data_IF_660149975621
#
_entry.id   IF_660149975621
#
_cell.length_a   1.000
_cell.length_b   1.000
_cell.length_c   1.000
_cell.angle_alpha   90.00
_cell.angle_beta   90.00
_cell.angle_gamma   90.00
#
_symmetry.space_group_name_H-M   'P 1'
#
loop_
_entity.id
_entity.type
_entity.pdbx_description
1 polymer ?
#
# COMPACT_ATOMS: atom_id res chain seq x y z
N UNK A 1 -8.58 9.78 -20.33
CA UNK A 1 -7.61 10.51 -19.59
C UNK A 1 -6.71 10.02 -18.22
N UNK A 2 -7.06 8.92 -17.55
CA UNK A 2 -5.90 8.55 -16.78
C UNK A 2 -4.67 7.93 -17.93
N UNK A 3 -5.01 7.13 -18.89
CA UNK A 3 -4.61 6.50 -19.89
C UNK A 3 -3.43 6.92 -20.80
N UNK A 4 -3.93 8.56 -20.93
CA UNK A 4 -3.07 9.65 -21.94
C UNK A 4 -1.77 10.10 -20.94
N UNK A 5 -1.75 9.69 -19.61
CA UNK A 5 -0.10 10.24 -19.04
C UNK A 5 1.26 9.11 -19.23
N UNK A 6 0.74 7.60 -19.88
CA UNK A 6 1.19 6.86 -20.43
C UNK A 6 1.82 7.32 -21.76
N UNK A 7 3.17 6.89 -21.90
CA UNK A 7 3.91 7.37 -22.56
C UNK A 7 3.76 6.29 -23.74
N UNK A 8 3.66 6.57 -25.37
CA UNK A 8 2.97 5.23 -26.23
C UNK A 8 4.14 4.23 -26.23
N UNK A 9 5.43 4.06 -25.83
CA UNK A 9 6.21 3.68 -25.64
C UNK A 9 6.02 2.55 -24.23
N UNK A 10 6.07 1.40 -24.78
CA UNK A 10 5.65 0.44 -23.42
C UNK A 10 6.85 0.57 -22.65
N UNK A 11 7.94 0.31 -22.80
CA UNK A 11 9.06 0.75 -21.81
C UNK A 11 9.02 1.32 -20.77
N UNK A 12 8.84 2.95 -20.92
CA UNK A 12 8.62 3.70 -20.45
C UNK A 12 7.37 4.08 -19.61
N UNK A 13 5.90 3.41 -19.78
CA UNK A 13 5.04 2.92 -19.61
C UNK A 13 5.32 2.10 -17.96
N UNK A 14 6.33 0.95 -18.21
CA UNK A 14 6.53 -0.06 -17.27
C UNK A 14 7.08 0.68 -16.05
N UNK A 15 8.45 1.46 -16.42
CA UNK A 15 9.03 2.47 -15.47
C UNK A 15 8.06 3.07 -14.27
N UNK A 16 7.20 4.12 -15.20
CA UNK A 16 6.32 4.59 -14.26
C UNK A 16 5.79 4.34 -13.53
N UNK A 17 5.27 2.94 -13.92
CA UNK A 17 3.85 2.37 -13.25
C UNK A 17 4.68 1.82 -12.02
N UNK A 18 5.80 1.01 -11.92
CA UNK A 18 7.04 1.13 -11.51
C UNK A 18 6.91 2.04 -10.18
N UNK A 19 7.58 3.43 -10.66
CA UNK A 19 7.70 4.39 -10.11
C UNK A 19 6.57 4.87 -8.78
N UNK A 20 5.52 5.01 -9.84
CA UNK A 20 4.18 5.21 -9.09
C UNK A 20 3.68 4.57 -8.35
N UNK A 21 4.54 3.14 -7.97
CA UNK A 21 3.71 2.02 -7.26
C UNK A 21 4.96 2.20 -6.09
N UNK A 22 6.49 2.60 -6.10
CA UNK A 22 6.96 3.00 -5.56
C UNK A 22 6.68 4.14 -4.43
N UNK A 23 6.08 5.33 -5.24
CA UNK A 23 6.03 6.54 -4.09
C UNK A 23 4.79 6.63 -3.52
N UNK A 24 3.74 5.16 -3.91
CA UNK A 24 2.49 5.31 -2.93
C UNK A 24 3.00 4.49 -2.07
N UNK A 25 3.80 3.46 -2.20
CA UNK A 25 4.33 2.57 -1.42
C UNK A 25 4.68 3.45 -0.24
N UNK A 26 5.89 4.60 -0.34
CA UNK A 26 5.76 4.94 0.58
C UNK A 26 5.57 6.19 1.23
N UNK A 27 4.47 6.80 0.55
CA UNK A 27 3.52 7.59 1.44
C UNK A 27 2.37 6.49 1.92
N UNK A 28 2.32 5.65 1.93
CA UNK A 28 1.55 4.24 2.69
C UNK A 28 0.51 4.67 3.28
N UNK A 29 -0.13 5.83 2.51
CA UNK A 29 -1.61 6.19 3.15
C UNK A 29 -2.64 6.28 1.75
N UNK A 30 -1.79 6.34 0.31
CA UNK A 30 -2.52 6.48 -0.81
C UNK A 30 -3.06 5.12 -1.26
N UNK A 31 -4.10 4.80 -1.74
CA UNK A 31 -4.68 3.25 -2.26
C UNK A 31 -4.39 3.20 -3.39
N UNK A 32 -3.43 1.97 -3.85
CA UNK A 32 -2.87 1.31 -4.86
C UNK A 32 -3.58 1.25 -5.91
N UNK A 33 -4.80 0.89 -5.86
CA UNK A 33 -6.17 0.76 -6.70
C UNK A 33 -5.83 2.11 -7.49
N UNK A 34 -5.69 3.15 -7.70
CA UNK A 34 -5.39 4.74 -8.36
C UNK A 34 -4.04 3.71 -9.92
N UNK A 35 -2.95 3.16 -9.27
CA UNK A 35 -1.43 2.73 -10.04
C UNK A 35 -2.57 1.06 -10.45
N UNK A 36 -3.17 0.52 -10.14
CA UNK A 36 -3.73 -0.16 -10.29
C UNK A 36 -4.79 -0.46 -11.22
N UNK A 37 -5.83 0.75 -11.75
CA UNK A 37 -6.58 0.72 -12.84
C UNK A 37 -5.66 1.58 -14.00
N UNK A 38 -4.93 2.44 -13.35
CA UNK A 38 -3.94 2.87 -14.90
C UNK A 38 -3.10 1.53 -15.24
N UNK A 39 -2.63 1.44 -14.58
CA UNK A 39 -1.75 -0.33 -14.91
C UNK A 39 -2.41 -1.24 -16.14
N UNK A 40 -3.77 -1.57 -15.31
CA UNK A 40 -4.84 -2.35 -16.03
C UNK A 40 -5.41 -2.11 -17.21
N UNK A 41 -5.69 -0.78 -17.23
CA UNK A 41 -6.11 -0.26 -18.32
C UNK A 41 -5.04 0.00 -19.89
N UNK A 42 -3.77 0.22 -19.24
CA UNK A 42 -2.59 -0.08 -20.07
C UNK A 42 -1.95 -0.98 -20.90
N UNK A 43 -1.94 -1.74 -19.79
CA UNK A 43 -1.42 -3.49 -20.65
C UNK A 43 -2.38 -4.15 -20.08
N UNK A 44 -2.23 -5.46 -21.67
CA UNK A 44 -2.93 -6.75 -20.90
C UNK A 44 -2.82 -7.11 -19.60
N UNK A 45 -4.16 -7.81 -19.12
CA UNK A 45 -4.04 -7.98 -17.17
C UNK A 45 -2.98 -8.78 -16.75
N UNK A 46 -2.06 -10.00 -17.37
CA UNK A 46 -1.01 -10.39 -17.66
C UNK A 46 0.14 -9.93 -17.29
N UNK A 47 0.77 -8.90 -18.08
CA UNK A 47 1.89 -8.01 -18.30
C UNK A 47 1.48 -7.17 -16.74
N UNK A 48 0.54 -6.61 -16.53
CA UNK A 48 -0.40 -5.88 -15.64
C UNK A 48 0.14 -6.09 -14.42
N UNK A 49 -0.15 -7.31 -14.31
CA UNK A 49 0.09 -8.06 -13.23
C UNK A 49 1.36 -8.10 -12.22
N UNK A 50 1.95 -8.68 -13.90
CA UNK A 50 3.45 -8.44 -13.52
C UNK A 50 3.95 -7.43 -12.87
N UNK A 51 4.17 -6.32 -13.30
CA UNK A 51 4.39 -4.94 -13.43
C UNK A 51 3.80 -4.46 -11.64
N UNK A 52 2.45 -4.88 -11.51
CA UNK A 52 1.99 -4.45 -10.25
C UNK A 52 2.99 -4.99 -8.83
N UNK A 53 2.81 -6.87 -9.32
CA UNK A 53 3.74 -7.53 -8.38
C UNK A 53 5.70 -6.81 -8.68
N UNK A 54 5.84 -6.46 -9.22
CA UNK A 54 7.29 -5.97 -9.49
C UNK A 54 7.29 -4.88 -8.72
N UNK A 55 6.43 -3.26 -8.75
CA UNK A 55 6.19 -2.35 -8.24
C UNK A 55 6.37 -2.50 -6.88
N UNK A 56 4.85 -3.30 -6.45
CA UNK A 56 4.61 -3.25 -4.83
C UNK A 56 5.90 -3.90 -4.34
N UNK A 57 6.50 -5.15 -4.73
CA UNK A 57 7.41 -5.79 -3.94
C UNK A 57 9.08 -4.30 -3.98
N UNK A 58 9.39 -4.07 -5.10
CA UNK A 58 10.30 -2.51 -4.58
C UNK A 58 9.83 -1.84 -3.76
N UNK A 59 8.41 -1.22 -4.21
CA UNK A 59 7.61 -0.20 -3.08
C UNK A 59 8.19 -0.77 -1.94
N UNK A 60 7.96 -1.90 -1.38
CA UNK A 60 7.68 -2.45 -0.13
C UNK A 60 9.53 -2.55 0.35
N UNK A 61 10.26 -2.48 -0.42
CA UNK A 61 12.06 -2.66 -0.11
C UNK A 61 11.89 -0.96 0.44
N UNK A 62 12.15 -0.04 -0.54
CA UNK A 62 12.80 1.39 -0.34
C UNK A 62 11.11 1.89 0.68
N UNK A 63 10.11 1.91 0.81
CA UNK A 63 9.43 2.04 2.07
C UNK A 63 9.82 1.44 2.98
N UNK A 64 10.10 0.45 3.62
CA UNK A 64 10.90 -0.29 4.81
C UNK A 64 12.43 0.88 5.14
N UNK A 65 13.36 0.84 3.73
CA UNK A 65 14.35 1.47 4.31
C UNK A 65 14.49 2.64 4.88
N UNK A 66 13.19 3.34 4.14
CA UNK A 66 13.33 4.88 4.47
C UNK A 66 12.38 4.85 5.82
N UNK A 67 11.52 4.14 6.08
CA UNK A 67 10.93 3.99 7.38
C UNK A 67 11.93 3.41 8.30
N UNK A 68 12.77 2.52 8.30
CA UNK A 68 13.56 2.01 9.39
C UNK A 68 14.64 3.30 10.01
N UNK A 69 15.45 3.97 8.91
CA UNK A 69 16.14 5.19 8.77
C UNK A 69 15.55 6.19 9.37
N UNK A 70 14.23 6.54 9.04
CA UNK A 70 13.32 7.43 9.58
C UNK A 70 13.08 7.05 11.06
N UNK A 71 12.97 6.07 11.83
CA UNK A 71 12.51 5.78 13.31
C UNK A 71 13.92 5.95 13.52
N UNK A 72 14.92 5.25 13.13
CA UNK A 72 16.53 5.13 13.87
C UNK A 72 16.86 6.41 14.53
N UNK A 73 16.69 7.67 13.04
CA UNK A 73 16.92 9.19 13.10
C UNK A 73 16.03 9.82 14.45
N UNK A 74 14.70 9.39 14.67
CA UNK A 74 13.40 9.79 15.69
C UNK A 74 14.29 9.28 16.72
N UNK A 75 14.41 7.83 16.94
CA UNK A 75 15.00 7.52 18.17
C UNK A 75 15.76 7.71 18.79
N UNK A 76 17.03 8.45 18.13
CA UNK A 76 17.99 9.06 18.48
C UNK A 76 17.79 10.50 19.29
N UNK A 77 16.84 11.40 19.00
CA UNK A 77 16.87 12.54 19.82
C UNK A 77 16.14 12.21 21.15
N UNK A 78 17.00 12.85 21.79
CA UNK A 78 16.72 12.81 23.20
C UNK A 78 15.36 12.78 23.90
N UNK A 79 14.72 13.90 23.52
CA UNK A 79 13.04 14.14 23.66
C UNK A 79 11.98 12.75 23.63
N UNK A 80 12.68 12.11 22.41
CA UNK A 80 11.82 10.78 21.83
C UNK A 80 12.42 9.29 22.57
N UNK A 81 13.59 9.36 23.49
CA UNK A 81 13.82 8.04 23.66
C UNK A 81 13.10 7.55 24.95
N UNK A 82 12.25 8.57 25.42
CA UNK A 82 11.71 8.23 26.37
C UNK A 82 10.45 7.41 25.69
N UNK A 83 9.94 7.69 24.76
CA UNK A 83 9.23 6.36 24.15
C UNK A 83 9.64 5.24 24.11
N UNK A 84 11.14 4.62 23.84
CA UNK A 84 11.77 3.58 24.32
C UNK A 84 11.31 2.68 24.95
N UNK A 85 11.22 3.04 26.16
CA UNK A 85 10.23 2.61 27.00
C UNK A 85 8.78 1.75 27.14
N UNK A 86 8.70 2.00 26.06
CA UNK A 86 7.13 1.57 26.04
C UNK A 86 6.76 0.09 26.04
N UNK A 87 6.33 -0.74 26.52
CA UNK A 87 6.39 -2.03 26.59
C UNK A 87 5.95 -2.84 25.48
N UNK A 88 5.21 -1.82 24.58
CA UNK A 88 4.41 -2.28 23.18
C UNK A 88 5.79 -2.21 21.83
N UNK A 89 6.68 -1.34 22.25
CA UNK A 89 7.90 -1.06 21.27
C UNK A 89 8.65 -2.10 21.54
N UNK A 90 8.94 -2.34 22.78
CA UNK A 90 9.67 -3.61 23.19
C UNK A 90 9.69 -4.80 22.45
N UNK A 91 8.09 -5.10 22.54
CA UNK A 91 7.44 -6.39 22.42
C UNK A 91 7.39 -6.34 21.16
N UNK A 92 7.32 -5.04 20.03
CA UNK A 92 7.97 -5.07 18.65
C UNK A 92 9.01 -5.00 18.05
N UNK A 93 9.74 -4.97 18.74
CA UNK A 93 11.27 -5.04 18.56
C UNK A 93 11.93 -6.42 19.19
N UNK A 94 11.24 -7.24 20.09
CA UNK A 94 11.34 -8.89 20.61
C UNK A 94 10.76 -9.89 19.61
N UNK A 95 9.50 -9.07 18.47
CA UNK A 95 8.89 -9.96 18.10
C UNK A 95 10.02 -10.82 16.43
N UNK A 96 10.54 -12.15 16.89
CA UNK A 96 11.61 -12.92 16.30
C UNK A 96 10.95 -13.05 15.27
N UNK A 97 11.53 -13.15 14.11
CA UNK A 97 11.72 -13.98 12.85
C UNK A 97 10.45 -14.91 12.32
N UNK A 98 10.34 -15.54 12.63
CA UNK A 98 8.79 -16.47 12.25
C UNK A 98 7.48 -15.77 12.37
N UNK A 99 7.04 -15.14 13.79
CA UNK A 99 6.53 -14.39 14.51
C UNK A 99 5.76 -13.07 13.71
N UNK A 100 6.71 -12.21 13.44
CA UNK A 100 6.84 -11.28 12.39
C UNK A 100 6.77 -11.49 11.09
N UNK A 101 6.81 -12.20 10.37
CA UNK A 101 6.53 -12.70 8.94
C UNK A 101 4.74 -13.11 9.23
N UNK A 102 4.34 -13.75 9.92
CA UNK A 102 3.29 -14.45 9.71
C UNK A 102 2.05 -12.90 10.86
N UNK A 103 2.60 -11.98 11.50
CA UNK A 103 2.18 -10.92 11.29
C UNK A 103 1.55 -9.86 10.25
N UNK A 104 3.16 -10.05 9.79
CA UNK A 104 3.35 -8.97 8.45
C UNK A 104 2.26 -9.65 6.76
N UNK A 105 2.42 -11.02 6.79
CA UNK A 105 1.62 -11.75 5.98
C UNK A 105 0.04 -11.98 6.31
N UNK A 106 -0.54 -11.73 7.33
CA UNK A 106 -1.69 -11.53 7.86
C UNK A 106 -2.69 -10.03 7.63
N UNK A 107 -1.77 -8.68 7.73
CA UNK A 107 -1.80 -7.94 8.15
C UNK A 107 -1.91 -7.41 6.38
N UNK A 108 -1.09 -8.09 5.44
CA UNK A 108 -0.51 -8.01 4.15
C UNK A 108 -2.13 -8.39 2.92
N UNK A 109 -3.09 -9.24 3.96
CA UNK A 109 -3.75 -9.74 3.48
C UNK A 109 -5.11 -9.35 3.90
N UNK A 110 -5.03 -8.68 4.89
CA UNK A 110 -6.02 -7.77 5.06
C UNK A 110 -6.32 -6.37 3.94
N UNK A 111 -7.26 -6.54 3.14
CA UNK A 111 -7.34 -5.25 2.61
C UNK A 111 -7.43 -3.84 3.07
N UNK A 112 -8.14 -3.20 4.31
CA UNK A 112 -8.48 -2.12 5.15
C UNK A 112 -6.87 -2.25 6.28
N UNK A 113 -5.94 -2.39 5.80
CA UNK A 113 -4.55 -2.17 6.71
C UNK A 113 -3.85 -1.18 5.92
N UNK A 114 -3.63 -0.09 5.80
CA UNK A 114 -2.59 0.42 5.24
C UNK A 114 -1.53 0.21 4.84
N UNK A 115 -1.09 -0.23 3.92
CA UNK A 115 0.58 -0.54 3.59
C UNK A 115 1.72 0.26 4.55
N UNK A 116 1.45 1.79 4.73
CA UNK A 116 2.42 1.85 5.02
C UNK A 116 2.39 2.03 7.17
N UNK A 117 1.16 1.71 7.55
CA UNK A 117 1.28 0.90 9.02
C UNK A 117 2.32 0.02 9.06
N UNK A 118 1.54 -1.13 7.80
CA UNK A 118 2.34 -2.68 8.13
C UNK A 118 3.91 -2.46 7.54
N UNK A 119 4.34 -1.61 6.98
CA UNK A 119 5.90 -1.09 6.75
C UNK A 119 6.37 -0.45 7.79
N UNK A 120 5.92 0.15 8.64
CA UNK A 120 6.32 1.06 9.86
C UNK A 120 6.59 -0.04 10.77
N UNK A 121 5.39 -0.20 11.15
CA UNK A 121 5.58 -1.47 12.15
C UNK A 121 6.28 -2.40 12.12
N UNK A 122 6.76 -3.30 10.80
CA UNK A 122 8.19 -3.83 10.60
C UNK A 122 9.37 -3.31 10.34
N UNK A 123 9.29 -1.69 10.28
CA UNK A 123 10.42 -0.73 10.54
C UNK A 123 10.97 -0.91 12.14
N UNK A 124 9.86 -0.95 12.83
CA UNK A 124 10.46 -0.78 14.37
C UNK A 124 10.61 -2.15 14.83
N UNK A 125 10.34 -3.50 14.17
CA UNK A 125 10.34 -4.57 15.01
C UNK A 125 12.06 -4.74 14.15
N UNK A 126 12.62 -6.27 14.58
CA UNK A 126 14.30 -6.20 14.63
C UNK A 126 14.31 -7.23 12.88
N UNK A 127 12.92 -7.45 12.63
CA UNK A 127 13.04 -8.00 11.11
C UNK A 127 13.79 -7.82 10.30
N UNK A 128 14.38 -8.56 9.50
CA UNK A 128 15.16 -8.08 8.51
C UNK A 128 14.79 -7.95 7.18
N UNK A 129 15.01 -6.74 6.04
CA UNK A 129 14.34 -6.37 5.03
C UNK A 129 14.21 -7.83 3.92
N UNK A 130 15.16 -8.43 3.86
CA UNK A 130 14.70 -10.08 3.27
C UNK A 130 13.24 -10.59 3.11
N UNK A 131 13.30 -11.15 4.54
CA UNK A 131 12.11 -11.56 5.30
C UNK A 131 10.91 -10.53 5.09
N UNK A 132 10.81 -9.59 5.39
CA UNK A 132 9.98 -8.83 5.22
C UNK A 132 9.43 -8.47 4.11
N UNK A 133 10.57 -7.83 2.83
CA UNK A 133 10.22 -7.79 1.74
C UNK A 133 9.76 -9.35 1.24
N UNK A 134 9.75 -10.52 1.31
CA UNK A 134 8.98 -11.67 0.66
C UNK A 134 7.74 -11.80 1.43
N UNK A 135 7.46 -11.57 2.69
CA UNK A 135 6.43 -11.76 3.63
C UNK A 135 5.11 -10.65 3.37
N UNK A 136 5.68 -9.40 2.51
CA UNK A 136 4.86 -8.62 2.34
C UNK A 136 4.30 -8.27 0.93
N UNK A 137 5.61 -8.76 0.03
CA UNK A 137 4.66 -9.44 -1.54
C UNK A 137 4.00 -10.32 -1.53
N UNK A 138 4.55 -11.24 -1.03
CA UNK A 138 3.49 -12.82 -1.09
C UNK A 138 2.17 -12.35 -0.31
N UNK A 139 2.55 -11.63 0.84
CA UNK A 139 0.96 -11.07 1.31
C UNK A 139 -0.06 -10.85 0.69
N UNK A 140 0.64 -9.73 -0.16
CA UNK A 140 -0.10 -9.33 -1.03
C UNK A 140 -0.27 -9.47 -2.43
N UNK A 141 -0.36 -10.52 -2.64
CA UNK A 141 -0.21 -10.90 -3.84
C UNK A 141 -2.03 -11.35 -4.24
N UNK A 142 -2.51 -12.12 -3.11
CA UNK A 142 -3.79 -12.45 -2.76
C UNK A 142 -5.02 -10.57 -2.88
N UNK A 143 -4.68 -10.26 -2.81
CA UNK A 143 -5.08 -8.67 -2.55
C UNK A 143 -5.32 -8.04 -3.83
N UNK A 144 -3.73 -8.00 -4.32
CA UNK A 144 -3.41 -7.52 -6.26
C UNK A 144 -4.22 -7.96 -7.28
N UNK A 145 -4.64 -9.59 -6.91
CA UNK A 145 -5.02 -10.49 -7.82
C UNK A 145 -6.74 -10.06 -7.79
N UNK A 146 -7.20 -10.23 -6.71
CA UNK A 146 -8.53 -9.49 -6.08
C UNK A 146 -8.84 -8.13 -7.38
N UNK A 147 -8.02 -6.85 -7.04
CA UNK A 147 -7.92 -5.80 -7.03
C UNK A 147 -7.79 -5.84 -8.81
N UNK A 148 -7.31 -6.13 -9.38
CA UNK A 148 -6.82 -6.08 -10.71
C UNK A 148 -7.62 -6.49 -11.55
N UNK A 149 -8.48 -7.92 -11.26
CA UNK A 149 -9.41 -8.61 -11.56
C UNK A 149 -10.77 -7.61 -11.68
N UNK A 150 -11.00 -6.92 -10.60
CA UNK A 150 -11.92 -5.98 -10.51
C UNK A 150 -11.66 -4.92 -11.33
N UNK A 151 -10.72 -4.67 -11.68
CA UNK A 151 -10.57 -3.32 -12.08
C UNK A 151 -10.84 -3.62 -13.61
N UNK A 152 -9.95 -5.06 -14.48
CA UNK A 152 -10.31 -5.42 -15.34
C UNK A 152 -11.16 -5.84 -15.80
N UNK A 153 -12.70 -6.17 -15.33
CA UNK A 153 -13.95 -6.56 -14.97
C UNK A 153 -14.44 -5.09 -15.26
N UNK A 154 -14.15 -4.58 -14.69
CA UNK A 154 -14.93 -2.99 -14.74
C UNK A 154 -14.77 -2.13 -15.63
N UNK A 155 -13.15 -2.34 -16.29
CA UNK A 155 -12.99 -1.24 -17.50
C UNK A 155 -13.70 -2.15 -19.02
N UNK A 156 -14.11 -3.63 -19.00
CA UNK A 156 -14.76 -4.14 -19.63
C UNK A 156 -16.39 -3.79 -19.56
N UNK A 157 -16.87 -3.54 -18.64
CA UNK A 157 -18.13 -2.54 -19.25
C UNK A 157 -18.20 -1.20 -19.87
N UNK A 158 -19.75 -0.95 -20.34
CA UNK A 158 -20.33 -0.55 -20.63
C UNK A 158 -19.65 0.91 -20.35
N UNK A 159 -19.37 1.83 -20.88
CA UNK A 159 -19.57 3.13 -20.47
C UNK A 159 -20.44 3.98 -19.21
N UNK A 160 -21.52 3.24 -19.50
CA UNK A 160 -22.92 4.07 -18.27
C UNK A 160 -22.47 3.21 -17.04
N UNK A 161 -22.54 2.08 -17.16
CA UNK A 161 -22.24 1.05 -15.79
C UNK A 161 -20.73 1.72 -15.24
N UNK A 162 -19.68 1.83 -15.70
CA UNK A 162 -18.24 2.68 -15.23
C UNK A 162 -18.30 3.79 -14.34
N UNK A 163 -19.22 4.43 -14.84
CA UNK A 163 -19.30 5.85 -14.46
C UNK A 163 -20.74 5.49 -13.89
N UNK A 164 -21.82 4.23 -13.53
CA UNK A 164 -22.26 4.45 -12.28
C UNK A 164 -21.52 3.79 -10.90
N UNK A 165 -20.72 3.01 -11.53
CA UNK A 165 -19.50 2.23 -10.21
C UNK A 165 -19.32 3.74 -9.92
N UNK A 166 -18.68 4.16 -10.52
CA UNK A 166 -17.20 5.14 -9.44
C UNK A 166 -18.21 6.36 -8.99
N UNK A 167 -19.22 6.66 -9.26
CA UNK A 167 -20.57 7.66 -9.06
C UNK A 167 -21.28 6.54 -7.07
N UNK A 168 -21.07 5.72 -7.59
CA UNK A 168 -21.37 5.09 -6.09
C UNK A 168 -20.19 4.98 -5.02
N UNK A 169 -18.96 4.72 -5.60
CA UNK A 169 -17.78 5.05 -4.67
C UNK A 169 -17.64 5.89 -4.20
N UNK A 170 -17.85 7.56 -5.28
CA UNK A 170 -17.63 8.71 -4.68
C UNK A 170 -18.60 8.90 -3.51
N UNK A 171 -20.15 8.50 -3.89
CA UNK A 171 -20.84 8.71 -2.67
C UNK A 171 -20.82 8.06 -1.45
N UNK A 172 -20.37 6.79 -1.29
CA UNK A 172 -19.90 6.22 0.13
C UNK A 172 -18.50 6.66 0.27
N UNK A 173 -17.35 7.07 -0.55
CA UNK A 173 -16.38 7.59 0.24
C UNK A 173 -16.63 9.14 1.06
N UNK A 174 -17.86 10.04 -0.21
CA UNK A 174 -18.23 11.35 0.64
C UNK A 174 -19.25 11.00 1.77
N UNK A 175 -19.95 10.10 2.25
CA UNK A 175 -21.02 9.46 3.25
C UNK A 175 -19.51 9.36 4.20
N UNK A 176 -18.87 8.87 4.29
CA UNK A 176 -17.78 7.81 5.01
C UNK A 176 -17.34 9.08 5.56
N UNK A 177 -16.54 10.04 4.86
CA UNK A 177 -15.94 11.66 5.24
C UNK A 177 -16.65 12.39 6.38
N UNK A 178 -18.25 12.48 5.53
CA UNK A 178 -19.00 13.32 6.34
C UNK A 178 -19.70 12.68 7.60
N UNK A 179 -19.62 11.01 7.97
CA UNK A 179 -19.93 10.36 9.21
C UNK A 179 -18.30 10.40 10.11
N UNK A 180 -17.10 10.20 9.73
CA UNK A 180 -16.02 10.86 10.74
C UNK A 180 -15.94 12.17 10.49
N UNK A 181 -16.41 13.38 9.91
CA UNK A 181 -16.19 14.63 10.65
C UNK A 181 -17.60 14.89 11.90
N UNK A 182 -18.63 14.10 11.38
CA UNK A 182 -19.52 14.76 12.53
C UNK A 182 -18.90 13.99 13.99
N UNK A 183 -18.68 12.76 13.64
CA UNK A 183 -18.27 12.27 15.20
C UNK A 183 -17.04 13.19 15.94
N UNK A 184 -16.15 13.63 15.03
CA UNK A 184 -15.32 15.01 15.67
C UNK A 184 -16.15 16.31 16.20
N UNK A 185 -16.90 16.32 15.83
CA UNK A 185 -17.53 17.67 16.23
C UNK A 185 -18.38 17.21 17.64
N UNK A 186 -18.92 16.42 17.92
CA UNK A 186 -19.71 15.74 18.81
C UNK A 186 -18.95 15.64 20.16
N UNK A 187 -17.43 15.47 19.98
CA UNK A 187 -16.65 15.35 20.85
C UNK A 187 -16.15 16.49 21.45
N UNK A 188 -16.10 17.84 21.53
CA UNK A 188 -16.00 19.33 21.65
C UNK A 188 -17.10 19.34 22.24
#
# INVERSE_FOLDING_TARGET
MLVDWFPSNAFWSVIISIVLNILVAITGILPSAFITVATVGFFRFEYALIILIIGEALGAIVSFILYRNGVEKLLSYPKISTMNENKYLQKLRSADGWSAIMIILLLRVLPFVPSGAVTLTAALSSIHIIPFSLASTVGKIPALLIEAYSVAHVLDLQKESQIAIISVVIIVFLVYVGFKKGKKRNKR
#
